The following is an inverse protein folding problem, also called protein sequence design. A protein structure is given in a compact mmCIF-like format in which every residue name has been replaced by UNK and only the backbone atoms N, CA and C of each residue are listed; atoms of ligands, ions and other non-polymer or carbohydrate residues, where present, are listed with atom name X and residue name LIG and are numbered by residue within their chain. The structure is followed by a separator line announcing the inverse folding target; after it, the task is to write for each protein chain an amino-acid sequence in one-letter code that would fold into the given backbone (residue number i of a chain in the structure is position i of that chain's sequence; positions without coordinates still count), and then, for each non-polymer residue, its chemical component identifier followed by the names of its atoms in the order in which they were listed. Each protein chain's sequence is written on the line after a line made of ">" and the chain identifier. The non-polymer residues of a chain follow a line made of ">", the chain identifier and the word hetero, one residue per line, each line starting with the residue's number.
data_IF_697805501295
#
_entry.id   IF_697805501295
#
_cell.length_a   1.000
_cell.length_b   1.000
_cell.length_c   1.000
_cell.angle_alpha   90.00
_cell.angle_beta   90.00
_cell.angle_gamma   90.00
#
_symmetry.space_group_name_H-M   'P 1'
#
loop_
_entity.id
_entity.type
_entity.pdbx_description
1 polymer ?
#
# COMPACT_ATOMS: atom_id res chain seq x y z
N UNK A 1 10.13 7.42 0.53
CA UNK A 1 9.37 7.46 0.51
C UNK A 1 8.72 5.90 0.05
N UNK A 2 7.23 5.89 -0.20
CA UNK A 2 6.86 4.70 -0.47
C UNK A 2 6.37 4.38 -1.81
N UNK A 3 6.30 3.37 -2.39
CA UNK A 3 5.36 3.59 -4.24
C UNK A 3 4.87 2.20 -4.36
N UNK A 4 3.42 2.25 -4.99
CA UNK A 4 2.40 0.84 -5.19
C UNK A 4 2.63 0.82 -6.74
N UNK A 5 3.19 -0.04 -7.07
CA UNK A 5 2.73 -0.61 -8.61
C UNK A 5 1.77 -1.26 -8.65
N UNK A 6 0.90 -1.27 -9.89
CA UNK A 6 -0.09 -2.54 -10.64
C UNK A 6 0.52 -2.80 -11.40
N UNK A 7 0.48 -4.71 -11.01
CA UNK A 7 0.51 -5.79 -12.63
C UNK A 7 -0.09 -5.42 -13.69
N UNK A 8 -1.63 -4.74 -13.68
CA UNK A 8 -2.36 -4.85 -14.60
C UNK A 8 -1.64 -3.94 -15.47
N UNK A 9 -0.75 -2.75 -15.26
CA UNK A 9 -0.30 -1.82 -16.06
C UNK A 9 1.00 -2.21 -16.94
N UNK A 10 1.30 -3.29 -16.56
CA UNK A 10 2.17 -3.97 -16.99
C UNK A 10 2.29 -5.23 -18.01
N UNK A 11 0.91 -5.28 -18.17
CA UNK A 11 0.30 -6.29 -18.57
C UNK A 11 0.01 -5.89 -20.36
N UNK A 12 -0.20 -4.94 -20.67
CA UNK A 12 0.06 -4.20 -22.33
C UNK A 12 1.17 -4.43 -22.93
N UNK A 13 2.08 -4.48 -22.32
CA UNK A 13 3.77 -4.91 -22.58
C UNK A 13 3.72 -6.12 -22.57
N UNK A 14 3.57 -6.76 -22.00
CA UNK A 14 3.44 -7.87 -21.88
C UNK A 14 3.12 -8.91 -23.31
N UNK A 15 1.29 -8.63 -23.60
CA UNK A 15 0.73 -8.61 -24.92
C UNK A 15 1.79 -8.07 -25.94
N UNK A 16 2.72 -7.05 -26.11
CA UNK A 16 3.08 -6.58 -26.66
C UNK A 16 4.55 -7.25 -27.43
N UNK A 17 4.96 -7.58 -25.91
CA UNK A 17 6.29 -8.54 -26.66
C UNK A 17 5.95 -10.05 -27.23
N UNK A 18 4.24 -10.73 -26.92
CA UNK A 18 4.30 -11.74 -27.37
C UNK A 18 3.80 -11.42 -28.94
N UNK A 19 3.46 -10.61 -29.52
CA UNK A 19 3.27 -10.06 -30.67
C UNK A 19 4.66 -9.72 -31.15
N UNK A 20 5.20 -8.96 -30.55
CA UNK A 20 7.11 -8.70 -31.31
C UNK A 20 7.31 -10.56 -31.67
N UNK A 21 7.46 -11.65 -30.91
CA UNK A 21 8.03 -12.66 -30.96
C UNK A 21 7.36 -13.87 -31.40
N UNK A 22 5.93 -13.59 -32.19
CA UNK A 22 5.09 -14.27 -32.94
C UNK A 22 5.20 -13.42 -34.00
N UNK A 23 5.47 -12.35 -34.38
CA UNK A 23 5.52 -11.74 -35.93
C UNK A 23 7.48 -12.14 -36.15
N UNK A 24 7.51 -12.37 -35.04
CA UNK A 24 9.39 -12.63 -35.20
C UNK A 24 9.85 -14.21 -35.57
N UNK A 25 8.98 -15.13 -35.22
CA UNK A 25 8.94 -16.61 -35.33
C UNK A 25 8.43 -16.96 -36.60
N UNK A 26 6.78 -15.76 -37.42
CA UNK A 26 6.51 -16.67 -38.22
C UNK A 26 7.20 -15.85 -39.49
N UNK A 27 8.61 -15.07 -39.31
CA UNK A 27 9.69 -15.04 -40.43
C UNK A 27 10.34 -16.00 -41.17
N UNK A 28 10.65 -16.90 -39.89
CA UNK A 28 11.55 -18.06 -40.34
C UNK A 28 10.97 -19.55 -39.79
N UNK A 29 9.73 -19.58 -39.34
CA UNK A 29 9.42 -21.19 -38.82
C UNK A 29 8.29 -20.87 -39.69
N UNK A 30 7.90 -22.08 -40.90
CA UNK A 30 6.78 -22.08 -41.54
C UNK A 30 5.39 -22.86 -40.94
N UNK A 31 5.73 -23.60 -39.59
CA UNK A 31 4.49 -24.33 -38.62
C UNK A 31 4.26 -23.53 -37.89
N UNK A 32 2.80 -22.97 -38.07
CA UNK A 32 1.93 -21.87 -37.20
C UNK A 32 2.60 -22.46 -35.55
N UNK A 33 1.46 -23.37 -35.03
CA UNK A 33 1.46 -24.40 -34.02
C UNK A 33 3.25 -24.25 -33.29
N UNK A 34 4.30 -24.33 -33.65
CA UNK A 34 5.56 -24.32 -33.30
C UNK A 34 5.61 -22.69 -33.14
N UNK A 35 5.50 -22.07 -34.25
CA UNK A 35 5.67 -20.30 -33.97
C UNK A 35 5.45 -20.07 -32.44
N UNK A 36 3.83 -20.57 -32.11
CA UNK A 36 3.06 -19.74 -30.80
C UNK A 36 3.49 -20.41 -29.72
N UNK A 37 3.98 -22.00 -29.82
CA UNK A 37 4.93 -22.39 -28.75
C UNK A 37 5.86 -21.87 -28.51
N UNK A 38 6.95 -21.32 -29.71
CA UNK A 38 8.37 -20.68 -29.50
C UNK A 38 8.06 -19.08 -28.76
N UNK A 39 7.39 -18.50 -29.48
CA UNK A 39 6.74 -17.32 -28.94
C UNK A 39 6.38 -17.37 -27.48
N UNK A 40 5.58 -18.36 -27.13
CA UNK A 40 5.27 -18.16 -25.54
C UNK A 40 5.79 -18.53 -24.64
N UNK A 41 6.86 -19.60 -25.14
CA UNK A 41 8.27 -20.15 -24.62
C UNK A 41 9.42 -18.58 -24.28
N UNK A 42 9.53 -18.13 -25.15
CA UNK A 42 10.23 -16.39 -25.28
C UNK A 42 9.67 -15.68 -24.18
N UNK A 43 8.28 -15.48 -24.05
CA UNK A 43 7.54 -14.74 -23.66
C UNK A 43 7.90 -14.98 -22.24
N UNK A 44 7.70 -16.17 -21.56
CA UNK A 44 7.78 -16.63 -20.34
C UNK A 44 9.52 -16.62 -19.57
N UNK A 45 10.58 -16.65 -20.52
CA UNK A 45 11.90 -16.52 -20.33
C UNK A 45 12.02 -15.10 -19.80
N UNK A 46 11.49 -13.89 -20.95
CA UNK A 46 11.33 -12.38 -20.79
C UNK A 46 10.78 -12.20 -19.33
N UNK A 47 9.84 -12.83 -19.12
CA UNK A 47 8.86 -12.17 -17.90
C UNK A 47 9.80 -12.86 -16.90
N UNK A 48 10.41 -14.11 -16.78
CA UNK A 48 11.28 -14.76 -15.64
C UNK A 48 12.42 -13.17 -15.73
N UNK A 49 12.74 -13.34 -16.68
CA UNK A 49 14.37 -12.12 -16.72
C UNK A 49 13.97 -10.60 -16.32
N UNK A 50 12.42 -10.00 -16.31
CA UNK A 50 11.99 -8.52 -16.36
C UNK A 50 12.02 -9.00 -14.76
N UNK A 51 11.03 -10.10 -14.10
CA UNK A 51 10.70 -9.73 -13.03
C UNK A 51 12.27 -9.74 -12.01
N UNK A 52 13.13 -10.69 -12.60
CA UNK A 52 14.50 -11.06 -11.45
C UNK A 52 15.32 -9.63 -11.52
N UNK A 53 15.57 -8.97 -12.93
CA UNK A 53 15.78 -7.69 -12.80
C UNK A 53 14.95 -6.91 -11.89
N UNK A 54 13.76 -6.50 -12.04
CA UNK A 54 12.98 -5.87 -10.82
C UNK A 54 13.37 -6.11 -9.48
N UNK A 55 13.48 -7.34 -9.28
CA UNK A 55 13.58 -7.97 -7.99
C UNK A 55 15.39 -7.05 -7.37
N UNK A 56 15.98 -7.52 -8.56
CA UNK A 56 17.64 -6.96 -8.53
C UNK A 56 17.60 -5.39 -7.98
N UNK A 57 17.20 -5.06 -9.07
CA UNK A 57 16.86 -3.66 -8.72
C UNK A 57 16.42 -2.93 -7.78
N UNK A 58 15.45 -3.60 -7.06
CA UNK A 58 14.62 -2.75 -5.33
C UNK A 58 15.75 -2.81 -4.65
N UNK A 59 16.38 -4.09 -4.87
CA UNK A 59 16.91 -4.42 -3.42
C UNK A 59 18.76 -4.34 -3.48
N UNK A 60 19.39 -3.73 -4.69
CA UNK A 60 20.36 -3.33 -4.84
C UNK A 60 20.65 -1.78 -4.95
N UNK A 61 19.25 -0.90 -4.94
CA UNK A 61 19.51 0.44 -4.87
C UNK A 61 19.40 1.06 -3.28
N UNK A 62 20.01 2.06 -2.86
CA UNK A 62 19.69 2.61 -1.97
C UNK A 62 18.88 4.19 -2.55
N UNK A 63 18.10 4.91 -1.24
CA UNK A 63 17.97 5.77 -1.72
C UNK A 63 19.01 6.60 -1.19
N UNK A 64 19.09 8.25 -1.46
CA UNK A 64 19.91 8.91 -1.49
C UNK A 64 20.35 9.54 0.42
N UNK A 65 19.20 8.85 1.61
CA UNK A 65 19.61 8.94 2.80
C UNK A 65 20.04 7.20 3.16
N UNK A 66 20.20 6.57 2.51
CA UNK A 66 21.19 5.03 2.73
C UNK A 66 19.90 4.16 2.97
N UNK A 67 18.50 4.29 2.69
CA UNK A 67 17.09 3.78 2.84
C UNK A 67 17.04 2.95 1.74
N UNK A 68 16.92 1.30 1.75
CA UNK A 68 16.04 0.32 0.75
C UNK A 68 14.37 1.24 0.02
N UNK A 69 14.45 1.27 -1.08
CA UNK A 69 13.15 1.55 -1.96
C UNK A 69 11.93 0.93 -1.38
N UNK A 70 11.06 1.69 -0.07
CA UNK A 70 9.58 0.97 -0.05
C UNK A 70 8.89 0.70 -1.49
N UNK A 71 9.01 -0.42 -2.05
CA UNK A 71 7.82 -0.96 -3.38
C UNK A 71 7.12 -1.93 -2.76
N UNK A 72 5.99 -1.43 -3.22
CA UNK A 72 4.86 -2.63 -3.07
C UNK A 72 4.31 -2.93 -4.22
N UNK A 73 4.21 -4.49 -4.88
CA UNK A 73 3.42 -4.60 -6.09
C UNK A 73 2.13 -5.56 -5.58
N UNK A 74 1.19 -5.01 -6.32
CA UNK A 74 -0.14 -4.91 -6.04
C UNK A 74 -0.80 -5.97 -7.23
N UNK A 75 -1.12 -6.88 -7.17
CA UNK A 75 -1.70 -8.72 -7.78
C UNK A 75 -3.17 -8.47 -7.84
N UNK A 76 -3.88 -7.72 -8.51
CA UNK A 76 -5.11 -8.20 -8.92
C UNK A 76 -5.42 -8.41 -10.40
N UNK A 77 -5.99 -9.67 -10.28
CA UNK A 77 -6.48 -9.99 -11.61
C UNK A 77 -7.25 -9.37 -12.43
N UNK A 78 -8.54 -9.23 -11.60
CA UNK A 78 -9.64 -8.70 -12.66
C UNK A 78 -9.64 -6.72 -12.76
N UNK A 79 -8.19 -6.50 -12.23
CA UNK A 79 -8.49 -5.07 -12.73
C UNK A 79 -8.04 -4.63 -13.92
N UNK A 80 -7.99 -5.05 -14.95
CA UNK A 80 -7.77 -4.91 -16.50
C UNK A 80 -8.70 -6.08 -17.27
N UNK A 81 -9.51 -6.61 -17.33
CA UNK A 81 -10.22 -7.66 -17.81
C UNK A 81 -9.70 -7.92 -19.14
N UNK A 82 -9.24 -6.83 -19.99
CA UNK A 82 -8.66 -7.64 -21.23
C UNK A 82 -7.33 -8.32 -20.73
N UNK A 83 -6.54 -7.41 -20.50
CA UNK A 83 -5.37 -8.29 -20.07
C UNK A 83 -5.24 -9.10 -18.70
N UNK A 84 -6.15 -9.52 -18.70
CA UNK A 84 -6.35 -10.89 -17.27
C UNK A 84 -5.08 -12.01 -17.65
N UNK A 85 -5.05 -12.30 -18.74
CA UNK A 85 -4.00 -13.85 -18.84
C UNK A 85 -2.52 -12.98 -18.59
N UNK A 86 -2.48 -11.98 -19.16
CA UNK A 86 -0.77 -11.16 -18.75
C UNK A 86 -0.89 -10.66 -17.36
N UNK A 87 -1.61 -10.69 -16.92
CA UNK A 87 -1.80 -10.18 -15.45
C UNK A 87 -1.08 -11.53 -14.55
N UNK A 88 -2.00 -12.31 -15.29
CA UNK A 88 -1.87 -13.58 -14.16
C UNK A 88 -0.34 -14.81 -14.22
N UNK A 89 -0.20 -14.25 -15.36
CA UNK A 89 1.46 -14.22 -15.87
C UNK A 89 2.76 -13.82 -15.25
N UNK A 90 2.57 -12.49 -15.29
CA UNK A 90 3.69 -11.59 -14.01
C UNK A 90 2.80 -11.86 -12.84
N UNK A 91 1.55 -12.31 -12.08
CA UNK A 91 1.48 -12.81 -10.75
C UNK A 91 2.17 -13.86 -10.24
N UNK A 92 2.09 -14.79 -11.61
CA UNK A 92 3.04 -16.33 -10.99
C UNK A 92 4.28 -16.19 -11.00
N UNK A 93 4.95 -15.26 -11.58
CA UNK A 93 6.19 -15.15 -11.50
C UNK A 93 6.91 -14.40 -10.56
N UNK A 94 6.09 -13.62 -10.18
CA UNK A 94 6.57 -12.83 -8.78
C UNK A 94 6.45 -13.69 -7.71
N UNK A 95 5.45 -14.72 -7.32
CA UNK A 95 5.16 -15.80 -6.58
C UNK A 95 6.43 -16.67 -6.68
N UNK A 96 6.84 -17.41 -7.97
CA UNK A 96 7.64 -18.01 -7.85
C UNK A 96 8.80 -17.69 -7.13
N UNK A 97 9.17 -16.14 -8.05
CA UNK A 97 10.95 -15.70 -7.63
C UNK A 97 10.52 -15.67 -6.24
N UNK A 98 9.27 -14.89 -5.51
CA UNK A 98 9.44 -14.81 -4.25
C UNK A 98 9.18 -15.98 -2.87
N UNK A 99 8.99 -17.54 -3.89
CA UNK A 99 9.70 -18.66 -3.33
C UNK A 99 10.86 -18.93 -3.40
N UNK A 100 11.04 -19.46 -4.01
CA UNK A 100 12.92 -19.37 -4.41
C UNK A 100 13.56 -17.99 -3.13
N UNK A 101 12.95 -16.90 -3.31
CA UNK A 101 14.25 -15.97 -2.83
C UNK A 101 15.18 -15.42 -3.40
N UNK A 102 16.11 -14.74 -2.79
CA UNK A 102 17.41 -13.74 -3.53
C UNK A 102 18.54 -14.68 -3.11
N UNK A 103 19.48 -14.75 -3.87
CA UNK A 103 20.81 -15.22 -3.67
C UNK A 103 21.63 -13.62 -3.11
N UNK A 104 21.88 -14.44 -1.70
CA UNK A 104 23.05 -13.32 -1.29
C UNK A 104 24.40 -13.17 -1.65
N UNK A 105 25.48 -12.63 -0.68
CA UNK A 105 26.82 -12.93 -1.46
C UNK A 105 27.26 -13.76 -1.14
N UNK A 106 27.20 -14.80 -0.08
CA UNK A 106 27.73 -16.15 0.29
C UNK A 106 26.87 -17.35 -0.29
N UNK A 107 25.71 -16.87 -0.99
CA UNK A 107 25.43 -18.21 -1.93
C UNK A 107 24.15 -18.92 -1.41
N UNK A 108 23.49 -17.94 -0.55
CA UNK A 108 22.16 -18.81 0.49
C UNK A 108 21.41 -17.95 -0.02
N UNK A 109 19.93 -18.39 -0.26
CA UNK A 109 18.68 -18.06 -0.76
C UNK A 109 18.01 -17.11 0.61
N UNK A 110 18.04 -16.39 0.26
CA UNK A 110 17.22 -15.18 1.68
C UNK A 110 15.83 -14.77 1.32
N UNK A 111 14.78 -14.26 2.22
CA UNK A 111 14.09 -13.94 1.41
C UNK A 111 14.39 -12.40 1.38
N UNK A 112 13.48 -12.05 -0.15
CA UNK A 112 13.63 -10.13 0.08
C UNK A 112 12.85 -9.38 0.67
N UNK A 113 13.41 -8.04 1.36
CA UNK A 113 12.32 -7.49 2.17
C UNK A 113 11.48 -6.66 0.91
N UNK A 114 11.86 -6.37 0.07
CA UNK A 114 11.16 -5.74 -1.12
C UNK A 114 11.20 -6.61 -2.46
N UNK A 115 10.10 -6.01 -3.64
CA UNK A 115 8.80 -5.15 -3.05
C UNK A 115 7.79 -6.14 -2.33
N UNK A 116 7.42 -5.92 -1.05
CA UNK A 116 6.00 -6.07 -0.85
C UNK A 116 4.86 -6.81 -1.80
N UNK A 117 4.52 -7.92 -1.94
CA UNK A 117 3.66 -8.71 -2.45
C UNK A 117 2.34 -8.20 -1.62
N UNK A 118 1.19 -7.98 -2.70
CA UNK A 118 -0.02 -7.65 -2.18
C UNK A 118 -1.39 -8.34 -3.15
N UNK A 119 -1.80 -9.54 -3.11
CA UNK A 119 -2.82 -10.20 -3.32
C UNK A 119 -4.18 -10.05 -2.76
N UNK A 120 -4.82 -9.64 -4.23
CA UNK A 120 -6.21 -9.40 -3.71
C UNK A 120 -6.67 -10.82 -4.48
N UNK A 121 -7.56 -11.42 -3.24
CA UNK A 121 -8.90 -12.12 -3.68
C UNK A 121 -9.79 -11.89 -3.49
N UNK A 122 -10.62 -12.14 -5.02
CA UNK A 122 -11.86 -12.25 -5.56
C UNK A 122 -12.33 -13.74 -6.00
N UNK A 123 -13.59 -13.36 -6.58
CA UNK A 123 -14.22 -14.59 -7.17
C UNK A 123 -13.94 -15.43 -8.23
N UNK A 124 -12.68 -15.21 -9.10
CA UNK A 124 -11.93 -15.99 -9.72
C UNK A 124 -10.85 -16.71 -9.53
N UNK A 125 -10.56 -16.53 -8.10
CA UNK A 125 -9.22 -17.40 -7.85
C UNK A 125 -9.49 -17.60 -6.54
N UNK A 126 -10.74 -17.31 -5.03
CA UNK A 126 -10.69 -17.84 -4.51
C UNK A 126 -11.00 -19.06 -3.68
N UNK A 127 -12.02 -19.65 -4.69
CA UNK A 127 -12.92 -20.84 -4.81
C UNK A 127 -12.01 -21.50 -5.30
N UNK A 128 -12.31 -22.88 -4.90
CA UNK A 128 -11.45 -24.32 -5.74
C UNK A 128 -11.63 -24.68 -6.85
N UNK A 129 -13.00 -24.77 -7.10
CA UNK A 129 -13.67 -24.43 -8.78
C UNK A 129 -13.20 -23.32 -9.41
N UNK A 130 -12.76 -22.02 -8.75
CA UNK A 130 -12.55 -20.93 -9.43
C UNK A 130 -11.27 -21.12 -10.55
N UNK A 131 -11.17 -20.36 -11.85
CA UNK A 131 -9.94 -20.47 -13.15
C UNK A 131 -8.89 -20.30 -12.63
N UNK A 132 -8.49 -19.38 -11.60
CA UNK A 132 -7.11 -18.84 -11.11
C UNK A 132 -6.67 -19.58 -9.45
N UNK A 133 -7.90 -20.20 -9.31
CA UNK A 133 -7.55 -20.73 -7.60
C UNK A 133 -6.37 -21.42 -7.74
N UNK A 134 -5.33 -22.03 -8.22
CA UNK A 134 -4.15 -22.49 -8.67
C UNK A 134 -3.31 -21.60 -8.17
N UNK A 135 -3.61 -20.13 -8.76
CA UNK A 135 -2.64 -19.24 -8.04
C UNK A 135 -2.92 -18.62 -6.89
N UNK A 136 -3.65 -18.70 -6.16
CA UNK A 136 -3.64 -18.38 -4.70
C UNK A 136 -3.38 -19.48 -4.18
N UNK A 137 -2.85 -20.59 -4.59
CA UNK A 137 -2.14 -22.31 -4.16
C UNK A 137 -1.01 -21.37 -3.97
N UNK A 138 -0.61 -21.31 -4.96
CA UNK A 138 0.92 -20.62 -5.27
C UNK A 138 1.21 -19.77 -4.16
N UNK A 139 0.29 -18.79 -4.31
CA UNK A 139 0.43 -17.14 -3.41
C UNK A 139 0.68 -18.40 -1.47
N UNK A 140 -0.29 -19.11 -1.39
CA UNK A 140 -0.37 -19.56 0.27
C UNK A 140 0.95 -20.48 0.24
N UNK A 141 1.72 -21.04 -0.44
CA UNK A 141 3.04 -21.87 -0.59
C UNK A 141 4.35 -20.86 -0.33
N UNK A 142 4.00 -19.77 -0.77
CA UNK A 142 4.95 -18.60 -0.82
C UNK A 142 4.74 -17.88 0.30
N UNK A 143 3.29 -17.81 1.14
CA UNK A 143 2.86 -17.14 2.06
C UNK A 143 3.75 -18.20 3.53
N UNK A 144 3.89 -19.88 3.65
CA UNK A 144 4.37 -20.73 4.06
C UNK A 144 5.79 -20.56 4.37
N UNK A 145 6.13 -20.24 2.94
CA UNK A 145 7.91 -20.22 3.25
C UNK A 145 8.68 -19.04 3.65
N UNK A 146 7.94 -17.81 3.27
CA UNK A 146 8.74 -16.14 2.88
C UNK A 146 7.29 -15.15 4.17
N UNK A 147 6.50 -15.59 4.52
CA UNK A 147 4.93 -15.04 5.40
C UNK A 147 5.08 -13.63 4.38
N UNK A 148 4.53 -13.99 2.97
CA UNK A 148 4.74 -13.19 1.88
C UNK A 148 3.93 -13.91 0.40
N UNK A 149 2.68 -13.22 0.39
CA UNK A 149 2.17 -11.68 -0.10
C UNK A 149 1.37 -11.78 1.36
N UNK A 150 0.61 -10.33 1.30
CA UNK A 150 -0.21 -9.83 2.13
C UNK A 150 -1.78 -10.43 1.40
N UNK A 151 -2.47 -10.77 1.95
CA UNK A 151 -3.97 -11.02 0.68
C UNK A 151 -4.96 -9.32 1.46
N UNK A 152 -5.92 -9.43 0.08
CA UNK A 152 -6.70 -7.95 0.17
C UNK A 152 -8.09 -9.31 0.19
N UNK A 153 -9.50 -8.62 0.72
CA UNK A 153 -10.30 -9.06 -0.12
C UNK A 153 -10.73 -7.72 -1.44
N UNK A 154 -11.04 -8.26 -2.19
CA UNK A 154 -11.99 -7.45 -3.07
C UNK A 154 -13.10 -7.18 -2.44
N UNK A 155 -14.28 -7.66 -2.34
CA UNK A 155 -15.64 -8.08 -1.46
C UNK A 155 -15.33 -6.79 -0.68
N UNK A 156 -14.32 -6.96 0.32
CA UNK A 156 -14.69 -6.09 1.44
C UNK A 156 -14.11 -4.34 0.78
N UNK A 157 -13.16 -4.20 -0.29
CA UNK A 157 -12.59 -3.33 -0.51
C UNK A 157 -13.88 -2.44 -1.74
N UNK A 158 -14.74 -3.31 -2.42
CA UNK A 158 -15.74 -3.03 -3.21
C UNK A 158 -16.84 -2.49 -2.32
N UNK A 159 -16.98 -2.94 -1.11
CA UNK A 159 -18.20 -2.39 -0.04
C UNK A 159 -17.91 -1.16 0.70
N UNK A 160 -16.67 -0.98 1.14
CA UNK A 160 -16.05 -0.03 2.02
C UNK A 160 -15.93 1.08 1.00
N UNK A 161 -14.96 0.46 0.35
CA UNK A 161 -14.13 2.14 -0.67
C UNK A 161 -14.80 2.57 -2.11
N UNK A 162 -15.28 1.02 -2.33
CA UNK A 162 -16.77 1.62 -3.74
C UNK A 162 -15.74 1.11 -5.12
N UNK A 163 -14.42 0.68 -4.12
CA UNK A 163 -13.57 -0.07 -5.97
C UNK A 163 -12.32 -0.25 -5.17
N UNK A 164 -12.12 -1.44 -6.03
CA UNK A 164 -10.31 -2.32 -5.88
C UNK A 164 -9.19 -1.64 -6.41
N UNK A 165 -8.52 -0.90 -5.14
CA UNK A 165 -7.17 -0.18 -5.68
C UNK A 165 -6.46 -0.29 -5.02
N UNK A 166 -5.00 -0.16 -4.99
CA UNK A 166 -3.92 -0.73 -4.75
C UNK A 166 -3.19 0.39 -3.07
N UNK A 167 -2.77 -0.01 -2.14
CA UNK A 167 -2.55 0.84 -1.18
C UNK A 167 -1.27 1.16 -1.24
N UNK A 168 -0.99 2.45 -0.68
CA UNK A 168 0.05 3.12 -0.67
C UNK A 168 1.12 2.72 0.31
N UNK A 169 2.38 1.96 -0.39
CA UNK A 169 2.46 1.09 0.72
C UNK A 169 1.73 -0.37 0.94
N UNK A 170 2.26 -1.19 2.51
CA UNK A 170 1.53 -2.26 2.44
C UNK A 170 -0.05 -2.22 3.06
N UNK A 171 -0.06 -1.17 3.63
CA UNK A 171 -1.82 -0.86 5.01
C UNK A 171 -2.22 0.07 4.72
N UNK A 172 -1.95 1.30 3.83
CA UNK A 172 -2.56 2.66 3.69
C UNK A 172 -3.36 2.83 2.09
N UNK A 173 -4.30 2.81 3.02
CA UNK A 173 -5.19 3.14 1.26
C UNK A 173 -5.51 4.51 1.65
N UNK A 174 -5.67 5.64 0.55
CA UNK A 174 -6.06 6.48 -0.06
C UNK A 174 -7.61 6.68 0.46
N UNK A 175 -7.85 8.12 1.38
CA UNK A 175 -9.81 8.48 1.05
C UNK A 175 -9.84 8.55 -0.68
N UNK A 176 -11.10 8.23 -0.85
CA UNK A 176 -11.91 8.37 -1.98
C UNK A 176 -11.65 9.77 -2.70
N UNK A 177 -11.02 9.91 -3.69
CA UNK A 177 -11.14 11.40 -4.15
C UNK A 177 -12.49 11.78 -4.36
N UNK A 178 -12.61 12.77 -3.91
CA UNK A 178 -14.51 14.01 -4.04
C UNK A 178 -13.64 14.86 -5.05
N UNK A 179 -12.78 15.54 -5.67
CA UNK A 179 -12.60 16.55 -6.41
C UNK A 179 -13.01 15.92 -7.87
N UNK A 180 -14.23 17.03 -7.93
CA UNK A 180 -14.79 16.72 -9.81
C UNK A 180 -13.64 17.17 -10.39
N UNK A 181 -12.44 18.12 -10.45
CA UNK A 181 -11.75 18.04 -11.21
C UNK A 181 -10.91 17.19 -11.50
N UNK A 182 -10.70 16.65 -12.74
CA UNK A 182 -9.65 15.29 -12.64
C UNK A 182 -8.41 16.01 -13.44
N UNK A 183 -7.17 16.40 -11.87
CA UNK A 183 -6.11 16.77 -12.62
C UNK A 183 -5.16 15.70 -13.27
N UNK A 184 -5.37 14.93 -13.37
CA UNK A 184 -4.39 13.68 -13.99
C UNK A 184 -5.03 13.27 -15.81
N UNK A 185 -5.68 14.34 -16.41
CA UNK A 185 -6.13 13.70 -17.55
C UNK A 185 -7.45 13.06 -18.34
N UNK A 186 -7.42 14.24 -18.82
CA UNK A 186 -8.18 13.30 -20.35
C UNK A 186 -9.75 13.65 -20.43
N UNK A 187 -10.27 13.25 -21.50
CA UNK A 187 -11.24 14.06 -21.99
C UNK A 187 -12.23 12.85 -21.37
N UNK A 188 -12.23 11.50 -20.71
CA UNK A 188 -13.01 10.52 -20.74
C UNK A 188 -13.06 10.39 -19.12
N UNK A 189 -12.20 11.05 -17.92
CA UNK A 189 -12.45 10.87 -16.97
C UNK A 189 -13.50 11.53 -15.56
N UNK A 190 -14.43 12.08 -16.80
CA UNK A 190 -15.23 13.22 -15.62
C UNK A 190 -16.41 12.53 -14.87
N UNK A 191 -16.73 11.29 -15.23
CA UNK A 191 -17.22 10.30 -14.18
C UNK A 191 -17.04 9.64 -13.29
N UNK A 192 -15.47 8.96 -13.02
CA UNK A 192 -14.90 7.77 -12.01
C UNK A 192 -14.13 9.07 -11.05
N UNK A 193 -13.89 8.37 -10.15
CA UNK A 193 -12.97 8.56 -8.94
C UNK A 193 -12.09 7.89 -9.25
N UNK A 194 -11.16 8.61 -9.30
CA UNK A 194 -9.23 8.19 -8.97
C UNK A 194 -9.02 7.98 -8.07
N UNK A 195 -8.20 6.46 -8.47
CA UNK A 195 -7.48 5.54 -7.52
C UNK A 195 -6.18 5.81 -7.72
N UNK A 196 -6.01 5.76 -8.20
CA UNK A 196 -4.08 5.81 -8.94
C UNK A 196 -3.18 7.15 -9.35
N UNK A 197 -1.87 7.37 -8.72
CA UNK A 197 -1.77 8.58 -8.97
C UNK A 197 -1.59 9.59 -8.00
N UNK A 198 -1.86 9.17 -6.49
CA UNK A 198 -2.60 9.55 -5.52
C UNK A 198 -1.40 9.58 -4.82
N UNK A 199 -1.33 10.60 -3.48
CA UNK A 199 -0.04 10.45 -2.64
C UNK A 199 -0.83 10.50 -1.20
N UNK A 200 0.19 10.38 -0.49
CA UNK A 200 0.31 10.83 1.02
C UNK A 200 0.74 11.97 1.42
N UNK A 201 0.42 12.50 2.54
CA UNK A 201 1.35 13.76 2.77
C UNK A 201 2.29 13.48 3.74
N UNK A 202 1.85 12.40 4.52
CA UNK A 202 3.01 11.84 5.77
C UNK A 202 1.78 11.43 6.84
N UNK A 203 2.54 10.69 8.35
CA UNK A 203 1.95 10.37 9.47
C UNK A 203 2.41 11.14 10.10
N UNK A 204 1.34 10.46 11.30
CA UNK A 204 1.86 11.33 12.68
C UNK A 204 1.02 10.40 13.76
N UNK A 205 2.32 9.62 14.27
CA UNK A 205 1.83 8.70 15.02
C UNK A 205 1.21 8.98 16.62
N UNK A 206 0.26 8.83 16.98
CA UNK A 206 0.00 8.27 18.13
C UNK A 206 0.39 7.53 18.94
N UNK A 207 0.88 7.39 20.60
CA UNK A 207 1.24 6.54 21.06
C UNK A 207 0.38 6.28 22.01
N UNK A 208 -0.48 5.19 21.78
CA UNK A 208 -1.52 4.52 23.31
C UNK A 208 -1.45 4.47 24.33
N UNK A 209 0.06 3.51 24.55
CA UNK A 209 0.05 3.29 25.33
C UNK A 209 0.65 4.07 26.42
N UNK A 210 1.86 5.53 26.18
CA UNK A 210 1.85 6.42 26.66
C UNK A 210 0.81 6.80 27.09
N UNK A 211 -0.54 7.38 26.61
CA UNK A 211 -1.99 7.92 27.22
C UNK A 211 -2.15 6.95 28.05
N UNK A 212 -2.24 5.57 28.04
CA UNK A 212 -2.74 4.80 29.26
C UNK A 212 -2.10 4.75 30.36
N UNK A 213 -0.47 4.43 30.17
CA UNK A 213 0.03 4.48 31.61
C UNK A 213 -0.02 5.53 32.77
N UNK A 214 -0.35 7.24 31.40
CA UNK A 214 0.21 8.65 31.96
C UNK A 214 -1.32 8.72 32.68
N UNK A 215 -2.35 8.08 32.23
CA UNK A 215 -3.31 7.57 32.60
C UNK A 215 -3.66 7.01 34.39
N UNK A 216 -2.86 6.10 34.53
CA UNK A 216 -2.76 5.00 35.78
C UNK A 216 -3.43 4.46 35.54
N UNK A 217 -4.91 4.62 34.72
CA UNK A 217 -4.99 3.41 34.43
C UNK A 217 -7.24 4.31 34.63
N UNK A 218 -7.26 5.73 35.24
CA UNK A 218 -8.06 6.42 35.22
C UNK A 218 -8.47 6.77 33.90
N UNK A 219 -9.90 5.84 33.44
CA UNK A 219 -10.76 6.44 31.93
C UNK A 219 -11.14 7.61 32.14
N UNK A 220 -11.63 8.78 32.79
CA UNK A 220 -11.86 9.86 32.79
C UNK A 220 -10.31 10.91 32.29
N UNK A 221 -9.72 10.41 32.81
CA UNK A 221 -7.77 11.19 32.78
C UNK A 221 -7.25 10.44 31.18
N UNK A 222 -7.63 9.26 30.86
CA UNK A 222 -7.28 9.25 29.51
C UNK A 222 -8.12 9.52 28.49
N UNK A 223 -9.27 9.54 28.75
CA UNK A 223 -9.70 10.87 27.38
C UNK A 223 -9.42 11.94 27.32
N UNK A 224 -8.95 12.57 28.53
CA UNK A 224 -8.75 14.10 28.66
C UNK A 224 -7.35 13.92 27.85
N UNK A 225 -6.52 12.66 28.26
CA UNK A 225 -4.60 12.91 27.62
C UNK A 225 -5.10 12.96 26.40
N UNK A 226 -5.82 11.57 25.78
CA UNK A 226 -6.04 11.64 24.37
C UNK A 226 -6.42 12.51 23.46
N UNK A 227 -7.53 13.84 24.29
CA UNK A 227 -8.17 14.37 23.73
C UNK A 227 -6.89 15.37 23.13
N UNK A 228 -5.80 15.76 24.27
CA UNK A 228 -4.89 16.43 24.02
C UNK A 228 -3.90 16.17 23.37
N UNK A 229 -3.48 14.64 23.40
CA UNK A 229 -2.29 14.19 22.45
C UNK A 229 -2.46 14.22 20.83
N UNK A 230 -4.15 13.49 20.28
CA UNK A 230 -4.67 14.09 19.05
C UNK A 230 -4.48 15.31 18.75
N UNK A 231 -4.82 16.51 19.59
CA UNK A 231 -4.90 17.77 19.47
C UNK A 231 -3.24 17.99 18.53
N UNK A 232 -1.88 17.80 19.52
CA UNK A 232 -0.91 17.26 19.11
C UNK A 232 -0.36 17.18 17.93
N UNK A 233 -1.26 15.53 17.63
CA UNK A 233 -0.76 15.21 16.05
C UNK A 233 -1.22 15.84 15.30
N UNK A 234 -2.59 16.07 15.51
CA UNK A 234 -3.39 17.74 14.74
C UNK A 234 -2.50 19.09 14.15
N UNK A 235 -2.47 19.32 15.16
CA UNK A 235 -0.54 20.77 14.80
C UNK A 235 -0.09 20.09 13.64
N UNK A 236 0.51 18.83 14.38
CA UNK A 236 1.88 18.36 13.71
C UNK A 236 1.42 17.27 12.32
N UNK A 237 0.70 16.97 11.88
CA UNK A 237 0.16 17.36 10.84
C UNK A 237 -0.73 18.46 9.84
N UNK A 238 -0.74 19.23 10.20
CA UNK A 238 -0.97 20.74 9.83
C UNK A 238 0.16 21.43 9.42
N UNK A 239 1.25 21.41 10.26
CA UNK A 239 2.59 21.80 10.06
C UNK A 239 2.97 21.16 8.87
N UNK A 240 3.32 19.74 8.38
CA UNK A 240 3.39 18.74 7.31
C UNK A 240 2.60 19.54 5.91
N UNK A 241 1.19 19.36 6.16
CA UNK A 241 0.44 19.49 4.78
C UNK A 241 0.99 21.34 4.61
N UNK A 242 1.09 22.17 5.62
CA UNK A 242 1.21 23.80 5.13
C UNK A 242 2.35 23.80 4.89
N UNK A 243 3.67 22.66 4.89
CA UNK A 243 5.18 22.52 4.14
C UNK A 243 5.02 22.29 2.85
N UNK A 244 4.16 21.60 2.50
CA UNK A 244 3.66 21.51 1.14
C UNK A 244 3.11 22.47 0.53
N UNK A 245 2.63 23.25 0.94
CA UNK A 245 1.76 24.57 -0.06
C UNK A 245 2.97 25.36 -1.00
N UNK A 246 2.64 26.02 -1.90
CA UNK A 246 3.30 27.10 -3.06
C UNK A 246 4.93 26.23 -3.14
N UNK A 247 4.75 24.60 -3.02
CA UNK A 247 5.47 24.02 -3.44
C UNK A 247 5.43 23.72 -5.55
N UNK A 248 6.62 24.11 -5.76
CA UNK A 248 6.69 23.89 -7.44
C UNK A 248 6.50 22.69 -7.85
N UNK A 249 5.99 22.83 -9.23
CA UNK A 249 6.04 21.32 -9.56
C UNK A 249 7.32 20.60 -10.15
N UNK A 250 8.05 21.96 -10.23
CA UNK A 250 9.99 21.64 -10.65
C UNK A 250 10.43 21.04 -9.83
N UNK A 251 9.74 21.16 -8.28
CA UNK A 251 10.79 20.55 -7.14
C UNK A 251 10.76 18.50 -7.72
N UNK A 252 10.29 17.91 -8.62
CA UNK A 252 10.08 17.07 -8.55
C UNK A 252 9.28 16.16 -10.23
N UNK A 253 9.66 17.34 -11.03
CA UNK A 253 9.05 16.73 -12.51
C UNK A 253 8.19 15.72 -12.47
N UNK A 254 8.72 14.20 -12.53
CA UNK A 254 8.27 13.07 -13.02
C UNK A 254 7.08 12.39 -11.83
N UNK A 255 7.30 13.31 -10.55
CA UNK A 255 6.15 13.11 -9.91
C UNK A 255 5.11 14.15 -10.42
N UNK A 256 5.10 15.87 -10.35
CA UNK A 256 3.99 16.61 -11.27
C UNK A 256 3.85 16.96 -12.48
N UNK A 257 4.63 16.60 -13.38
CA UNK A 257 4.78 16.82 -14.15
C UNK A 257 4.39 16.26 -15.64
N UNK A 258 5.22 14.77 -15.70
CA UNK A 258 5.74 14.02 -16.39
C UNK A 258 3.87 12.73 -15.77
N UNK A 259 3.24 12.67 -15.32
CA UNK A 259 2.60 12.22 -15.13
C UNK A 259 2.23 11.07 -13.86
N UNK A 260 3.38 10.93 -12.97
CA UNK A 260 3.45 9.70 -11.70
C UNK A 260 2.37 9.99 -10.88
N UNK A 261 2.11 11.10 -10.52
CA UNK A 261 0.82 11.62 -9.56
C UNK A 261 0.22 12.74 -10.25
N UNK A 262 0.46 13.50 -10.63
CA UNK A 262 -0.47 14.85 -11.81
C UNK A 262 0.54 14.98 -13.58
N UNK A 263 -0.19 16.09 -13.72
CA UNK A 263 0.26 16.74 -15.03
C UNK A 263 0.30 17.71 -14.68
N UNK A 264 1.14 18.35 -13.79
CA UNK A 264 0.62 20.01 -14.12
C UNK A 264 1.87 20.63 -14.76
N UNK A 265 1.70 21.58 -15.35
CA UNK A 265 2.21 22.80 -16.03
C UNK A 265 3.65 23.12 -15.30
N UNK A 266 4.51 23.52 -16.34
CA UNK A 266 5.67 23.32 -15.34
C UNK A 266 5.51 25.18 -14.43
N UNK A 267 6.17 25.22 -13.48
CA UNK A 267 6.28 25.99 -11.92
C UNK A 267 4.85 26.43 -11.90
N UNK A 268 4.18 25.31 -11.47
CA UNK A 268 2.58 25.36 -11.24
C UNK A 268 2.66 24.70 -9.67
N UNK A 269 2.27 25.45 -8.95
CA UNK A 269 1.95 24.61 -7.41
C UNK A 269 1.28 23.88 -7.28
N UNK A 270 1.74 22.86 -6.35
CA UNK A 270 1.01 21.25 -6.22
C UNK A 270 -0.48 21.98 -5.36
N UNK A 271 -0.74 23.06 -4.87
CA UNK A 271 -1.48 23.32 -3.66
C UNK A 271 -2.86 22.76 -4.08
N UNK A 272 -3.60 22.72 -5.18
CA UNK A 272 -4.60 21.82 -5.39
C UNK A 272 -4.79 20.54 -5.53
N UNK A 273 -3.91 19.47 -5.32
CA UNK A 273 -3.75 18.60 -4.97
C UNK A 273 -3.41 17.78 -3.76
N UNK A 274 -3.55 18.94 -2.58
CA UNK A 274 -3.47 19.08 -1.10
C UNK A 274 -4.80 18.64 -0.21
N UNK A 275 -6.14 19.24 -1.23
CA UNK A 275 -7.13 19.02 -0.92
C UNK A 275 -8.05 18.19 -1.66
N UNK A 276 -9.47 18.65 -1.33
CA UNK A 276 -10.72 17.29 -1.82
C UNK A 276 -10.06 15.91 -1.76
N UNK A 277 -9.95 15.96 -1.12
CA UNK A 277 -9.19 14.35 -0.99
C UNK A 277 -8.30 13.79 -1.82
N UNK A 278 -7.68 14.71 -2.93
CA UNK A 278 -6.93 14.12 -3.93
C UNK A 278 -5.90 13.33 -3.40
N UNK A 279 -4.89 13.96 -2.23
CA UNK A 279 -4.34 13.31 -1.23
C UNK A 279 -4.76 13.25 0.05
N UNK A 280 -3.90 12.29 0.84
CA UNK A 280 -4.24 11.92 1.99
C UNK A 280 -3.26 12.34 3.18
N UNK A 281 -3.72 12.62 4.28
CA UNK A 281 -2.90 12.75 5.50
C UNK A 281 -2.89 12.12 6.95
N UNK A 282 -2.67 11.44 6.98
CA UNK A 282 -2.51 10.09 8.11
C UNK A 282 -1.97 10.25 9.55
N UNK A 283 -3.60 10.29 10.39
CA UNK A 283 -3.14 10.02 11.96
C UNK A 283 -3.18 8.44 11.95
N UNK A 284 -1.73 8.22 11.76
CA UNK A 284 -1.31 6.83 12.60
C UNK A 284 -2.02 6.67 14.30
N UNK A 285 -1.74 5.12 14.46
CA UNK A 285 -2.24 4.86 15.53
C UNK A 285 -1.05 3.59 16.31
N UNK A 286 -0.64 3.42 17.29
CA UNK A 286 0.80 2.59 17.29
C UNK A 286 -0.13 2.11 19.31
N UNK A 287 0.14 0.54 19.02
CA UNK A 287 -0.12 -0.06 20.81
C UNK A 287 -1.56 -0.31 21.29
N UNK A 288 -2.34 -0.34 20.54
CA UNK A 288 -4.02 -0.60 20.84
C UNK A 288 -4.19 -1.83 21.44
N UNK A 289 -3.37 -2.71 21.81
CA UNK A 289 -3.29 -4.09 21.88
C UNK A 289 -2.65 -3.41 23.60
N UNK A 290 -1.72 -2.68 23.67
CA UNK A 290 -1.55 -2.41 25.04
C UNK A 290 -1.44 -1.54 25.95
N UNK A 291 -2.32 -0.90 25.36
CA UNK A 291 -3.59 0.19 25.82
C UNK A 291 -4.66 -0.15 26.30
N UNK A 292 -5.15 -0.96 25.65
CA UNK A 292 -6.50 -2.03 26.00
C UNK A 292 -6.31 -2.95 27.33
N UNK A 293 -5.00 -3.33 26.97
CA UNK A 293 -4.73 -4.42 28.53
C UNK A 293 -4.71 -3.62 29.13
N UNK A 294 -3.71 -2.57 29.30
CA UNK A 294 -3.15 -1.91 30.57
C UNK A 294 -4.83 -1.12 31.09
N UNK A 295 -5.86 -0.64 30.56
CA UNK A 295 -7.07 -0.32 30.91
C UNK A 295 -8.09 -1.10 31.43
N UNK A 296 -8.31 -1.98 30.56
CA UNK A 296 -9.10 -2.88 30.95
C UNK A 296 -8.65 -4.07 32.36
N UNK A 297 -7.43 -4.81 31.56
CA UNK A 297 -6.97 -6.32 31.80
C UNK A 297 -7.10 -6.81 30.90
N UNK A 298 -7.68 -6.90 29.94
CA UNK A 298 -8.28 -7.69 28.84
C UNK A 298 -7.35 -7.46 27.47
N UNK A 299 -7.69 -8.28 26.58
CA UNK A 299 -7.53 -8.10 25.07
C UNK A 299 -8.36 -7.46 24.41
N UNK A 300 -8.33 -6.65 23.15
CA UNK A 300 -8.34 -6.24 22.40
C UNK A 300 -9.53 -7.03 21.11
N UNK A 301 -9.47 -8.12 21.86
CA UNK A 301 -9.98 -9.33 20.73
C UNK A 301 -10.63 -10.61 21.72
N UNK A 302 -10.84 -10.11 22.83
CA UNK A 302 -11.84 -11.06 23.81
C UNK A 302 -13.38 -11.08 23.95
N UNK A 303 -13.60 -10.29 23.05
CA UNK A 303 -15.07 -10.43 22.44
C UNK A 303 -15.81 -9.87 23.83
N UNK A 304 -15.39 -9.14 24.68
CA UNK A 304 -15.77 -8.35 25.91
C UNK A 304 -15.41 -6.95 26.04
N UNK A 305 -15.12 -6.44 27.73
CA UNK A 305 -14.68 -5.28 27.65
C UNK A 305 -13.40 -4.45 27.03
N UNK A 306 -12.42 -5.57 26.65
CA UNK A 306 -11.28 -4.77 26.04
C UNK A 306 -11.69 -4.59 24.53
N UNK A 307 -12.37 -5.74 23.99
CA UNK A 307 -12.70 -5.17 22.58
C UNK A 307 -13.75 -4.07 22.54
N UNK A 308 -14.69 -4.01 23.15
CA UNK A 308 -15.67 -2.87 23.53
C UNK A 308 -15.05 -1.33 23.55
N UNK A 309 -13.82 -1.39 24.39
CA UNK A 309 -12.97 -0.21 24.79
C UNK A 309 -11.67 0.35 23.33
N UNK A 310 -11.48 -0.94 22.87
CA UNK A 310 -10.66 -0.51 21.41
C UNK A 310 -11.26 -0.51 20.39
N UNK A 311 -12.55 -0.41 20.49
CA UNK A 311 -13.50 -0.22 19.07
C UNK A 311 -13.53 0.92 19.50
N UNK A 312 -13.81 1.87 21.11
CA UNK A 312 -14.24 3.03 21.07
C UNK A 312 -13.15 4.22 20.83
N UNK A 313 -12.14 3.35 20.96
CA UNK A 313 -10.92 4.12 21.00
C UNK A 313 -10.79 4.30 19.33
N UNK A 314 -11.06 3.39 18.44
CA UNK A 314 -10.81 3.52 17.07
C UNK A 314 -11.38 4.23 16.32
N UNK A 315 -13.05 4.32 16.79
CA UNK A 315 -14.36 4.95 16.67
C UNK A 315 -13.73 6.43 16.88
N UNK A 316 -12.99 6.91 18.10
CA UNK A 316 -12.99 8.12 18.51
C UNK A 316 -11.60 9.19 18.13
N UNK A 317 -10.82 8.12 17.47
CA UNK A 317 -9.45 8.35 16.11
C UNK A 317 -10.46 8.55 14.95
N UNK A 318 -11.70 8.20 14.66
CA UNK A 318 -12.18 7.86 13.08
C UNK A 318 -13.06 9.72 13.27
N UNK A 319 -13.37 9.37 14.46
CA UNK A 319 -14.40 11.03 14.78
C UNK A 319 -13.76 12.10 14.36
N UNK A 320 -12.54 11.63 15.12
CA UNK A 320 -11.08 13.16 14.82
C UNK A 320 -10.79 13.33 13.30
N UNK A 321 -10.70 12.45 12.95
CA UNK A 321 -10.09 12.74 11.59
C UNK A 321 -11.58 13.12 10.62
N UNK A 322 -12.62 12.19 10.90
CA UNK A 322 -13.62 13.10 9.85
C UNK A 322 -13.95 14.28 10.20
N UNK A 323 -14.22 14.92 11.52
CA UNK A 323 -14.17 16.05 12.02
C UNK A 323 -13.39 17.32 11.24
N UNK A 324 -11.79 17.01 11.54
CA UNK A 324 -11.10 17.46 10.92
C UNK A 324 -11.30 17.51 9.03
N UNK A 325 -11.49 16.78 8.44
CA UNK A 325 -11.71 16.54 6.71
C UNK A 325 -12.74 17.48 7.17
N UNK A 326 -14.15 17.78 7.76
CA UNK A 326 -15.03 18.62 7.54
C UNK A 326 -14.83 19.93 7.61
N UNK A 327 -13.85 20.28 8.65
CA UNK A 327 -13.57 21.87 8.77
C UNK A 327 -12.10 22.38 7.81
N UNK A 328 -11.61 21.17 7.22
CA UNK A 328 -10.34 22.08 6.35
C UNK A 328 -10.33 21.15 5.06
N UNK A 329 -10.79 20.54 4.75
CA UNK A 329 -11.25 20.18 3.70
C UNK A 329 -9.73 19.00 2.93
N UNK A 330 -9.49 18.68 4.09
CA UNK A 330 -8.39 17.82 4.03
C UNK A 330 -8.39 16.38 4.13
N UNK A 331 -7.58 15.40 3.41
CA UNK A 331 -7.93 13.80 3.09
C UNK A 331 -7.67 13.25 4.19
N UNK A 332 -7.74 13.68 6.07
CA UNK A 332 -7.25 12.91 6.59
C UNK A 332 -7.97 11.49 7.31
N UNK A 333 -7.04 10.43 7.63
CA UNK A 333 -7.24 9.19 7.66
C UNK A 333 -6.89 8.43 8.81
N UNK A 334 -7.48 7.59 9.45
CA UNK A 334 -6.66 6.79 10.13
C UNK A 334 -5.66 5.78 9.83
N UNK A 335 -4.66 5.19 10.53
CA UNK A 335 -3.60 4.81 9.57
C UNK A 335 -2.95 3.38 11.10
N UNK A 336 -3.13 2.61 10.65
CA UNK A 336 -1.85 1.38 11.50
C UNK A 336 -0.72 1.55 11.46
N UNK A 337 0.57 1.98 12.59
CA UNK A 337 1.18 2.46 12.34
C UNK A 337 1.92 0.92 12.56
N UNK A 338 2.99 0.89 11.46
CA UNK A 338 3.75 -1.02 11.36
C UNK A 338 4.65 -1.02 12.44
N UNK A 339 5.02 -2.05 12.92
CA UNK A 339 5.31 -2.48 14.64
C UNK A 339 6.61 -1.97 14.45
N UNK A 340 7.63 -1.89 13.17
CA UNK A 340 8.55 -1.84 13.42
C UNK A 340 9.15 0.15 13.60
N UNK A 341 7.97 0.81 14.24
CA UNK A 341 8.24 2.53 14.28
C UNK A 341 8.16 2.02 16.14
N UNK A 342 7.66 0.94 16.73
CA UNK A 342 7.61 0.90 18.48
C UNK A 342 8.96 1.33 18.64
N UNK A 343 10.34 1.03 18.42
CA UNK A 343 11.50 1.10 18.91
C UNK A 343 11.51 2.45 18.70
N UNK A 344 11.20 4.00 18.13
CA UNK A 344 11.77 4.59 18.56
C UNK A 344 10.36 5.34 19.26
N UNK A 345 9.33 4.60 19.87
CA UNK A 345 8.43 4.82 21.21
C UNK A 345 8.77 4.49 22.42
N UNK A 346 9.64 3.46 22.23
CA UNK A 346 10.28 2.56 23.64
C UNK A 346 11.43 3.85 24.44
N UNK A 347 11.79 4.74 23.50
CA UNK A 347 12.75 5.71 24.48
C UNK A 347 12.80 6.80 25.43
N UNK A 348 11.08 6.90 25.03
CA UNK A 348 10.50 7.86 26.28
C UNK A 348 9.87 7.29 27.44
N UNK A 349 9.89 5.85 27.82
CA UNK A 349 9.55 4.99 28.13
C UNK A 349 10.48 4.54 28.77
N UNK A 350 10.12 4.22 30.82
CA UNK A 350 11.57 3.64 31.34
C UNK A 350 11.26 2.27 31.20
N UNK A 351 12.47 1.44 31.37
CA UNK A 351 12.61 -0.01 31.19
C UNK A 351 11.86 -0.24 32.14
N UNK A 352 11.58 0.16 33.71
CA UNK A 352 10.63 -0.32 34.32
C UNK A 352 9.10 -0.39 34.17
N UNK A 353 8.47 0.84 32.86
CA UNK A 353 7.17 0.42 33.40
C UNK A 353 6.77 -0.21 31.63
N UNK A 354 7.69 -0.69 30.66
CA UNK A 354 7.85 -1.52 29.59
C UNK A 354 7.95 -3.19 30.64
N UNK A 355 8.13 -3.36 31.29
CA UNK A 355 8.05 -4.42 32.76
C UNK A 355 6.73 -5.12 32.64
N UNK A 356 6.09 -3.93 33.11
CA UNK A 356 4.96 -3.58 33.57
C UNK A 356 3.41 -4.25 32.48
N UNK A 357 3.81 -3.82 31.33
CA UNK A 357 2.82 -4.32 30.50
C UNK A 357 3.26 -5.61 29.50
#
# INVERSE_FOLDING_TARGET
>A
MGTTITLSHLAPFVRDSYNFYKKRYNRIVPDKSLVEALAKDSLKKEIEDAVQTFNYQINSFSTTNGQAPFVSVFMYIDENPEYKNETVMLIEEFLKQRINGMKNRTGHYVTQAFPKLIYCLDEDNIHEDSEYYWLTELAVKSTAKRMNPDYVSAKIMKEYKGAVFPSMGCRSWLTADTCDENYANSNNWKKHKKYYGRFNQGVVTINLPDIALSSGGDFDLFWKLFDERTELCHKALRIRHNRLKCTSSDVAPILWQDGALARLKIHEPIDKLLYNNYSTISLGYAGLYECVKYMTGHSHSDGGNGERFGLEVMQALNDKCNKWKKEENIGYSVYGSPEINLRFYGTFISDDEIKVA
#
